data_IF_038853621974
#
_entry.id   IF_038853621974
#
_cell.length_a   1.000
_cell.length_b   1.000
_cell.length_c   1.000
_cell.angle_alpha   90.00
_cell.angle_beta   90.00
_cell.angle_gamma   90.00
#
_symmetry.space_group_name_H-M   'P 1'
#
loop_
_entity.id
_entity.type
_entity.pdbx_description
1 polymer ?
#
# COMPACT_ATOMS: atom_id res chain seq x y z
N UNK A 1 -14.35 -5.08 -34.78
CA UNK A 1 -14.98 -4.50 -33.55
C UNK A 1 -15.33 -5.34 -32.68
N UNK A 2 -14.65 -6.20 -31.94
CA UNK A 2 -14.76 -6.80 -30.82
C UNK A 2 -15.20 -6.33 -29.61
N UNK A 3 -16.59 -5.88 -29.56
CA UNK A 3 -17.03 -5.27 -28.30
C UNK A 3 -16.67 -6.61 -27.69
N UNK A 4 -15.91 -6.93 -26.79
CA UNK A 4 -15.46 -7.39 -25.47
C UNK A 4 -16.82 -7.27 -24.15
N UNK A 5 -17.60 -8.02 -24.24
CA UNK A 5 -18.95 -7.50 -23.05
C UNK A 5 -17.64 -8.04 -22.17
N UNK A 6 -16.56 -7.57 -21.19
CA UNK A 6 -15.99 -7.78 -19.83
C UNK A 6 -16.85 -8.29 -18.96
N UNK A 7 -17.40 -9.64 -18.70
CA UNK A 7 -18.27 -9.45 -17.18
C UNK A 7 -17.14 -9.06 -16.17
N UNK A 8 -17.93 -8.25 -15.12
CA UNK A 8 -16.82 -7.43 -14.17
C UNK A 8 -16.49 -8.50 -13.71
N UNK A 9 -17.73 -9.28 -13.22
CA UNK A 9 -17.11 -10.75 -11.91
C UNK A 9 -15.83 -11.77 -12.57
N UNK A 10 -16.08 -11.84 -14.19
CA UNK A 10 -15.20 -13.03 -14.29
C UNK A 10 -13.36 -12.28 -14.14
N UNK A 11 -13.64 -10.85 -14.42
CA UNK A 11 -12.61 -9.99 -14.73
C UNK A 11 -11.62 -10.07 -13.11
N UNK A 12 -12.53 -10.05 -12.12
CA UNK A 12 -11.89 -9.79 -11.16
C UNK A 12 -11.25 -11.35 -10.71
N UNK A 13 -12.34 -12.09 -10.45
CA UNK A 13 -11.74 -13.36 -10.40
C UNK A 13 -10.59 -14.04 -11.36
N UNK A 14 -10.73 -13.82 -12.57
CA UNK A 14 -9.53 -14.30 -13.43
C UNK A 14 -7.95 -12.82 -12.66
N UNK A 15 -8.02 -11.95 -12.47
CA UNK A 15 -6.91 -11.35 -11.97
C UNK A 15 -6.66 -12.21 -10.36
N UNK A 16 -7.41 -12.58 -9.35
CA UNK A 16 -7.05 -13.15 -8.38
C UNK A 16 -6.97 -14.15 -8.83
N UNK A 17 -7.46 -15.59 -9.37
CA UNK A 17 -6.70 -16.40 -10.03
C UNK A 17 -5.42 -16.50 -10.69
N UNK A 18 -4.59 -15.33 -11.34
CA UNK A 18 -3.94 -15.18 -11.39
C UNK A 18 -2.61 -15.02 -10.50
N UNK A 19 -3.01 -14.19 -9.72
CA UNK A 19 -2.33 -13.91 -8.14
C UNK A 19 -2.47 -14.42 -7.31
N UNK A 20 -3.25 -15.60 -7.20
CA UNK A 20 -2.57 -16.91 -6.11
C UNK A 20 -1.96 -17.60 -7.00
N UNK A 21 -1.21 -17.83 -8.07
CA UNK A 21 -0.42 -18.56 -8.46
C UNK A 21 0.94 -17.75 -8.54
N UNK A 22 1.13 -16.37 -8.87
CA UNK A 22 2.28 -15.50 -9.01
C UNK A 22 2.29 -14.75 -7.93
N UNK A 23 1.93 -14.36 -7.17
CA UNK A 23 2.14 -13.59 -6.31
C UNK A 23 3.67 -13.01 -5.53
N UNK A 24 4.49 -12.57 -5.49
CA UNK A 24 5.79 -12.45 -4.59
C UNK A 24 5.68 -12.71 -3.29
N UNK A 25 6.03 -13.25 -2.30
CA UNK A 25 6.86 -13.24 -0.88
C UNK A 25 7.08 -12.46 -1.14
N UNK A 26 6.56 -10.89 -0.05
CA UNK A 26 7.30 -9.99 0.40
C UNK A 26 6.79 -9.93 1.83
N UNK A 27 8.36 -9.21 2.70
CA UNK A 27 8.36 -9.45 3.93
C UNK A 27 7.10 -8.55 4.87
N UNK A 28 6.35 -7.34 4.04
CA UNK A 28 5.37 -6.89 4.75
C UNK A 28 3.89 -7.58 4.68
N UNK A 29 4.55 -8.51 3.30
CA UNK A 29 2.33 -8.96 3.34
C UNK A 29 2.25 -10.11 4.97
N UNK A 30 2.14 -9.85 6.05
CA UNK A 30 1.59 -10.99 7.20
C UNK A 30 0.06 -10.59 7.47
N UNK A 31 -0.48 -11.69 7.24
CA UNK A 31 -1.94 -12.39 7.77
C UNK A 31 -2.75 -12.47 9.11
N UNK A 32 -1.88 -12.61 10.00
CA UNK A 32 -2.06 -12.81 11.41
C UNK A 32 -1.96 -12.39 12.47
N UNK A 33 -1.38 -10.78 11.96
CA UNK A 33 -1.50 -9.97 13.98
C UNK A 33 -2.27 -8.49 12.91
N UNK A 34 -2.95 -7.65 13.28
CA UNK A 34 -3.47 -6.76 12.68
C UNK A 34 -2.66 -5.56 13.04
N UNK A 35 -2.26 -5.01 14.15
CA UNK A 35 -1.38 -4.15 14.91
C UNK A 35 0.06 -4.07 13.73
N UNK A 36 0.45 -5.53 13.99
CA UNK A 36 1.62 -5.88 12.96
C UNK A 36 1.51 -5.42 11.59
N UNK A 37 0.45 -5.74 11.20
CA UNK A 37 -0.12 -5.61 9.51
C UNK A 37 -0.39 -4.11 9.50
N UNK A 38 -0.55 -3.10 10.18
CA UNK A 38 -0.98 -1.99 9.94
C UNK A 38 0.27 -1.17 9.73
N UNK A 39 1.10 -1.44 11.39
CA UNK A 39 2.57 -0.96 10.70
C UNK A 39 3.19 -1.46 9.98
N UNK A 40 3.49 -2.98 9.28
CA UNK A 40 4.35 -3.07 7.84
C UNK A 40 3.74 -2.48 6.53
N UNK A 41 2.42 -2.66 6.33
CA UNK A 41 2.05 -2.51 5.36
C UNK A 41 1.96 -0.31 5.07
N UNK A 42 2.37 0.54 6.39
CA UNK A 42 2.44 1.90 6.18
C UNK A 42 3.67 1.48 6.12
N UNK A 43 4.50 1.16 6.72
CA UNK A 43 6.33 1.50 6.36
C UNK A 43 6.29 0.71 4.85
N UNK A 44 5.98 0.30 4.28
CA UNK A 44 6.09 -0.57 3.23
C UNK A 44 6.00 0.65 1.85
N UNK A 45 4.48 1.11 2.11
CA UNK A 45 4.07 2.30 1.49
C UNK A 45 5.15 3.29 1.36
N UNK A 46 5.39 3.73 2.66
CA UNK A 46 6.29 4.88 2.85
C UNK A 46 7.70 4.28 1.85
N UNK A 47 7.99 3.44 1.89
CA UNK A 47 9.54 3.14 1.30
C UNK A 47 9.39 2.56 -0.22
N UNK A 48 8.23 2.44 -0.44
CA UNK A 48 7.85 2.40 -2.19
C UNK A 48 7.93 3.52 -2.64
N UNK A 49 7.38 4.42 -2.54
CA UNK A 49 6.66 5.48 -2.97
C UNK A 49 8.28 5.82 -4.05
N UNK A 50 8.12 5.98 -5.34
CA UNK A 50 9.08 5.95 -6.45
C UNK A 50 10.46 5.13 -5.93
N UNK A 51 10.04 4.01 -4.72
CA UNK A 51 11.55 2.72 -5.02
C UNK A 51 11.07 1.84 -5.68
N UNK A 52 11.85 0.38 -6.35
CA UNK A 52 11.84 -0.63 -6.76
C UNK A 52 11.76 -1.81 -5.07
N UNK A 53 10.72 -2.24 -5.24
CA UNK A 53 10.62 -3.32 -4.70
C UNK A 53 11.52 -4.55 -4.35
N UNK A 54 12.65 -4.31 -5.35
CA UNK A 54 13.90 -5.40 -4.69
C UNK A 54 15.02 -4.84 -4.02
N UNK A 55 14.64 -3.23 -4.14
CA UNK A 55 15.75 -2.55 -3.56
C UNK A 55 15.08 -2.05 -2.09
N UNK A 56 13.54 -1.71 -1.73
CA UNK A 56 13.13 -1.86 -0.26
C UNK A 56 12.95 -3.34 0.34
N UNK A 57 13.44 -4.18 0.15
CA UNK A 57 13.36 -5.59 0.74
C UNK A 57 14.17 -5.13 2.38
N UNK A 58 15.54 -5.00 1.38
CA UNK A 58 17.02 -5.16 2.47
C UNK A 58 16.93 -4.09 3.42
N UNK A 59 16.23 -2.91 3.45
CA UNK A 59 15.75 -1.57 3.90
C UNK A 59 14.72 -2.23 4.96
N UNK A 60 13.19 -2.42 3.88
CA UNK A 60 12.38 -2.96 4.98
C UNK A 60 13.20 -4.04 6.35
N UNK A 61 13.50 -4.89 6.23
CA UNK A 61 14.18 -6.06 6.83
C UNK A 61 14.76 -5.46 8.25
N UNK A 62 15.79 -4.83 7.70
CA UNK A 62 16.83 -4.22 8.82
C UNK A 62 15.77 -2.64 9.61
N UNK A 63 15.11 -2.29 8.90
CA UNK A 63 14.57 -0.99 9.88
C UNK A 63 13.20 -1.86 10.65
N UNK A 64 12.41 -2.93 10.11
CA UNK A 64 11.78 -3.77 11.44
C UNK A 64 12.65 -4.48 12.37
N UNK A 65 13.97 -4.59 12.34
CA UNK A 65 14.34 -5.52 13.14
C UNK A 65 15.07 -4.30 14.40
N UNK A 66 15.17 -2.67 13.91
CA UNK A 66 15.71 -2.23 14.85
C UNK A 66 14.37 -1.46 15.59
N UNK A 67 13.57 -1.48 14.72
CA UNK A 67 12.16 -0.18 15.15
C UNK A 67 11.19 -1.62 14.84
N UNK A 68 10.98 -2.54 15.63
CA UNK A 68 9.88 -3.24 15.50
C UNK A 68 8.18 -3.04 15.42
N UNK A 69 7.76 -1.63 15.79
CA UNK A 69 6.00 -1.14 15.66
C UNK A 69 6.18 -0.05 15.04
N UNK A 70 5.29 0.69 15.84
CA UNK A 70 4.40 1.96 15.57
C UNK A 70 4.92 2.40 16.93
N UNK A 71 4.48 1.89 17.87
CA UNK A 71 5.58 2.95 19.37
C UNK A 71 6.75 3.07 19.20
N UNK A 72 7.73 2.41 18.97
CA UNK A 72 9.23 2.08 18.72
C UNK A 72 9.75 3.26 17.71
N UNK A 73 8.85 3.51 16.59
CA UNK A 73 9.14 4.42 15.56
C UNK A 73 9.09 5.50 16.15
N UNK A 74 7.53 6.17 16.36
CA UNK A 74 7.00 7.35 17.09
C UNK A 74 7.83 7.89 18.07
N UNK A 75 8.63 7.09 19.22
CA UNK A 75 9.79 7.09 19.88
C UNK A 75 10.74 7.41 19.60
N UNK A 76 11.32 7.18 18.54
CA UNK A 76 12.58 6.85 18.22
C UNK A 76 12.97 8.71 17.83
N UNK A 77 14.43 8.66 18.14
CA UNK A 77 15.24 10.30 17.38
C UNK A 77 14.72 9.91 15.72
N UNK A 78 15.46 11.34 14.96
CA UNK A 78 14.38 11.12 14.08
C UNK A 78 15.98 10.80 13.49
N UNK A 79 17.37 11.28 13.95
CA UNK A 79 18.68 11.06 13.16
C UNK A 79 18.88 9.50 13.40
N UNK A 80 17.91 8.30 14.16
CA UNK A 80 18.19 7.27 14.25
C UNK A 80 17.20 6.58 13.08
N UNK A 81 15.81 7.32 12.26
CA UNK A 81 15.10 7.08 11.18
C UNK A 81 15.93 7.72 10.08
N UNK A 82 16.45 8.32 10.10
CA UNK A 82 17.41 8.91 8.70
C UNK A 82 18.40 7.92 8.84
N UNK A 83 19.21 7.37 9.65
CA UNK A 83 20.10 6.72 9.37
C UNK A 83 20.03 4.78 8.80
N UNK A 84 18.93 4.62 9.42
CA UNK A 84 18.16 3.38 8.99
C UNK A 84 17.27 3.52 7.24
N UNK A 85 17.47 5.03 6.65
CA UNK A 85 16.74 4.85 5.52
C UNK A 85 17.82 5.15 4.61
N UNK A 86 19.22 5.18 5.11
CA UNK A 86 20.33 6.00 4.25
C UNK A 86 20.60 5.16 3.47
N UNK A 87 20.75 5.47 2.03
CA UNK A 87 20.93 5.31 0.30
C UNK A 87 19.44 4.82 0.13
N UNK A 88 18.41 4.88 0.53
CA UNK A 88 17.49 4.30 0.01
C UNK A 88 16.89 5.93 -0.51
N UNK A 89 17.23 6.76 -0.66
CA UNK A 89 16.87 8.57 -1.32
C UNK A 89 15.60 8.93 -0.51
N UNK A 90 15.46 10.18 -1.30
CA UNK A 90 14.05 10.86 -0.49
C UNK A 90 13.65 10.67 0.77
N UNK A 91 14.46 11.54 1.72
CA UNK A 91 14.29 11.42 3.01
C UNK A 91 13.02 11.89 3.44
N UNK A 92 12.42 13.11 2.61
CA UNK A 92 11.15 13.54 3.00
C UNK A 92 10.10 12.39 3.42
N UNK A 93 10.39 11.11 2.62
CA UNK A 93 9.41 10.42 3.20
C UNK A 93 9.80 9.75 4.57
N UNK A 94 10.97 9.47 4.90
CA UNK A 94 11.32 9.02 6.63
C UNK A 94 10.83 9.97 7.32
N UNK A 95 10.88 11.05 7.09
CA UNK A 95 10.14 12.61 7.76
C UNK A 95 8.90 12.13 8.31
N UNK A 96 8.26 12.16 7.00
CA UNK A 96 6.97 12.23 7.19
C UNK A 96 6.48 11.01 7.69
N UNK A 97 7.03 9.77 7.40
CA UNK A 97 6.59 8.30 8.05
C UNK A 97 6.87 8.69 9.94
N UNK A 98 7.84 9.20 10.14
CA UNK A 98 7.91 9.49 11.47
C UNK A 98 7.42 10.47 12.30
N UNK A 99 6.50 11.49 11.25
CA UNK A 99 5.56 12.66 11.99
C UNK A 99 4.41 12.24 12.00
N UNK A 100 3.97 10.87 11.18
CA UNK A 100 2.82 10.29 10.97
C UNK A 100 3.07 9.42 12.17
N UNK A 101 3.83 8.88 12.44
CA UNK A 101 3.97 7.42 13.47
C UNK A 101 3.60 8.54 14.97
N UNK A 102 3.92 9.61 15.17
CA UNK A 102 4.07 10.27 16.37
C UNK A 102 2.25 10.55 16.50
N UNK A 103 1.69 11.46 14.95
CA UNK A 103 0.04 11.62 14.99
C UNK A 103 -0.86 10.29 15.39
N UNK A 104 -0.24 9.28 14.89
CA UNK A 104 -1.03 8.14 15.11
C UNK A 104 -1.05 7.51 16.56
N UNK A 105 0.17 7.78 17.07
CA UNK A 105 -0.01 7.13 18.36
C UNK A 105 -0.85 7.88 19.12
N UNK A 106 -0.22 10.21 19.46
CA UNK A 106 -1.46 10.78 20.18
C UNK A 106 -2.60 10.92 19.78
N UNK A 107 -3.63 10.39 18.08
CA UNK A 107 -4.75 11.16 17.73
C UNK A 107 -4.99 9.36 17.57
N UNK A 108 -4.68 8.63 16.77
CA UNK A 108 -5.44 7.32 16.90
C UNK A 108 -5.28 6.24 17.30
N UNK A 109 -4.25 6.04 18.63
CA UNK A 109 -4.25 4.94 19.73
C UNK A 109 -3.34 3.90 19.19
N UNK A 110 -2.61 4.47 18.18
CA UNK A 110 -1.58 3.79 17.31
C UNK A 110 -2.21 2.97 16.39
N UNK A 111 -3.31 3.37 15.64
CA UNK A 111 -4.02 2.44 14.81
C UNK A 111 -3.85 3.33 13.54
N UNK A 112 -4.01 2.85 12.15
CA UNK A 112 -4.21 3.58 10.92
C UNK A 112 -5.70 3.67 10.91
N UNK A 113 -6.19 5.40 10.62
CA UNK A 113 -7.21 5.73 10.33
C UNK A 113 -7.99 4.76 9.33
N UNK A 114 -9.17 4.68 9.92
CA UNK A 114 -9.98 3.26 8.68
C UNK A 114 -11.27 4.55 8.00
N UNK A 115 -10.69 5.71 7.55
CA UNK A 115 -11.21 6.96 7.01
C UNK A 115 -10.26 7.36 5.96
N UNK A 116 -10.93 8.02 4.84
CA UNK A 116 -9.82 7.88 3.54
C UNK A 116 -9.29 9.80 3.99
N UNK A 117 -10.62 10.79 4.17
CA UNK A 117 -10.00 12.02 4.99
C UNK A 117 -9.26 12.22 5.82
N UNK A 118 -9.08 11.34 6.99
CA UNK A 118 -8.46 11.23 7.79
C UNK A 118 -6.74 10.58 7.96
N UNK A 119 -6.78 10.07 6.83
CA UNK A 119 -5.58 9.60 6.27
C UNK A 119 -4.79 10.43 5.66
N UNK A 120 -5.23 11.48 4.40
CA UNK A 120 -4.99 12.27 3.91
C UNK A 120 -4.38 13.38 4.49
N UNK A 121 -4.88 13.63 6.05
CA UNK A 121 -4.33 14.72 6.80
C UNK A 121 -3.57 14.44 7.32
N UNK A 122 -2.56 13.41 7.07
CA UNK A 122 -1.31 12.71 7.28
C UNK A 122 -0.33 12.98 6.70
N UNK A 123 0.79 13.33 7.46
CA UNK A 123 1.92 13.70 6.04
C UNK A 123 2.66 12.72 4.93
N UNK A 124 2.50 12.97 4.24
CA UNK A 124 3.30 11.97 3.28
C UNK A 124 2.24 11.11 2.71
N UNK A 125 1.01 10.80 3.38
CA UNK A 125 -0.17 10.20 2.54
C UNK A 125 -0.89 10.98 1.81
N UNK A 126 -0.91 10.83 0.58
CA UNK A 126 -1.53 11.39 -0.66
C UNK A 126 -2.99 10.63 -0.97
N UNK A 127 -3.84 10.72 -2.29
CA UNK A 127 -5.21 9.80 -2.44
C UNK A 127 -4.63 8.44 -2.79
N UNK A 128 -3.13 8.34 -3.81
CA UNK A 128 -3.09 6.76 -3.80
C UNK A 128 -2.66 5.91 -2.53
N UNK A 129 -2.13 6.56 -1.48
CA UNK A 129 -1.21 6.04 -0.46
C UNK A 129 -2.57 5.51 0.58
N UNK A 130 -3.57 6.55 0.81
CA UNK A 130 -4.67 6.59 1.73
C UNK A 130 -6.00 4.83 0.74
N UNK A 131 -6.26 5.45 -0.37
CA UNK A 131 -6.71 4.10 -0.82
C UNK A 131 -6.15 2.93 -1.10
N UNK A 132 -4.84 2.86 -1.16
CA UNK A 132 -4.01 1.30 -1.06
C UNK A 132 -3.85 1.13 0.39
N UNK A 133 -3.76 2.03 1.55
CA UNK A 133 -3.91 1.69 3.40
C UNK A 133 -5.13 0.80 3.23
N UNK A 134 -6.32 1.77 2.85
CA UNK A 134 -7.75 1.18 2.99
C UNK A 134 -8.28 -0.02 2.81
N UNK A 135 -7.40 -0.72 1.12
CA UNK A 135 -7.48 -1.76 0.67
C UNK A 135 -6.86 -3.00 1.45
N UNK A 136 -5.42 -2.10 1.50
CA UNK A 136 -4.66 -3.69 2.59
C UNK A 136 -5.01 -3.68 3.57
N UNK A 137 -5.31 -2.77 4.47
CA UNK A 137 -5.22 -3.30 5.96
C UNK A 137 -7.18 -3.24 6.38
N UNK A 138 -7.88 -2.92 5.53
CA UNK A 138 -9.25 -3.03 5.83
C UNK A 138 -9.99 -3.77 4.81
N UNK A 139 -9.32 -3.93 3.75
CA UNK A 139 -9.86 -4.65 2.81
C UNK A 139 -11.05 -3.93 2.23
N UNK A 140 -11.06 -2.55 2.14
CA UNK A 140 -12.32 -1.75 1.72
C UNK A 140 -12.15 -2.30 0.05
N UNK A 141 -13.00 -1.66 -0.45
CA UNK A 141 -13.16 -1.69 -1.73
C UNK A 141 -12.60 -0.42 -2.64
N UNK A 142 -11.03 0.24 -2.28
CA UNK A 142 -10.39 1.10 -2.46
C UNK A 142 -9.19 0.33 -3.41
N UNK A 143 -9.04 1.08 -4.95
CA UNK A 143 -7.52 1.41 -5.60
C UNK A 143 -6.91 2.22 -5.40
N UNK A 144 -6.05 2.01 -4.88
CA UNK A 144 -4.58 2.80 -5.77
C UNK A 144 -4.53 3.15 -7.22
N UNK A 145 -4.41 3.83 -7.64
CA UNK A 145 -4.64 4.30 -9.05
C UNK A 145 -2.83 5.14 -9.32
N UNK A 146 -2.01 4.22 -9.21
CA UNK A 146 -0.67 4.34 -9.86
C UNK A 146 -0.57 4.83 -11.71
N UNK A 147 0.85 4.11 -11.57
CA UNK A 147 1.49 4.20 -13.55
C UNK A 147 1.02 2.82 -13.16
N UNK A 148 0.96 1.51 -12.91
CA UNK A 148 1.20 0.34 -13.17
C UNK A 148 -0.45 0.32 -13.01
N UNK A 149 -1.20 0.68 -12.39
CA UNK A 149 -2.73 0.16 -12.67
C UNK A 149 -3.47 0.95 -13.48
N UNK A 150 -2.93 1.84 -14.05
CA UNK A 150 -3.26 3.17 -15.05
C UNK A 150 -3.12 1.66 -16.43
N UNK A 151 -1.54 1.88 -16.55
CA UNK A 151 -1.68 0.53 -18.02
C UNK A 151 -2.01 -0.50 -17.72
N UNK A 152 -2.31 -1.12 -16.20
CA UNK A 152 -3.80 -2.20 -16.61
C UNK A 152 -4.89 -1.76 -16.94
N UNK A 153 -5.90 -0.73 -16.72
CA UNK A 153 -6.58 -0.27 -16.83
C UNK A 153 -7.38 -0.31 -18.35
N UNK A 154 -5.97 0.74 -19.26
CA UNK A 154 -6.07 1.21 -20.36
C UNK A 154 -5.97 -0.09 -21.37
N UNK A 155 -4.91 -0.79 -21.21
CA UNK A 155 -4.76 -1.99 -21.55
C UNK A 155 -6.34 -3.51 -22.18
N UNK A 156 -6.82 -2.88 -20.60
CA UNK A 156 -7.96 -4.06 -20.65
C UNK A 156 -8.87 -3.18 -21.33
N UNK A 157 -9.20 -2.28 -21.38
CA UNK A 157 -10.19 -1.03 -21.59
C UNK A 157 -9.86 -0.48 -22.70
N UNK A 158 -8.84 0.02 -23.08
CA UNK A 158 -8.39 0.70 -24.71
C UNK A 158 -8.65 2.41 -24.41
N UNK A 159 -8.77 2.94 -22.69
CA UNK A 159 -9.59 4.08 -22.64
C UNK A 159 -9.26 4.21 -21.30
N UNK A 160 -9.31 5.62 -20.94
CA UNK A 160 -9.26 6.14 -19.45
C UNK A 160 -10.56 5.76 -18.41
N UNK A 161 -10.64 5.35 -17.39
CA UNK A 161 -11.24 5.04 -16.38
C UNK A 161 -11.83 5.72 -14.77
N UNK A 162 -12.90 6.83 -15.16
CA UNK A 162 -13.08 7.15 -14.03
C UNK A 162 -13.49 6.64 -12.66
N UNK A 163 -14.43 5.68 -12.75
CA UNK A 163 -14.57 5.29 -11.57
C UNK A 163 -14.32 3.36 -11.75
N UNK A 164 -13.06 2.96 -11.18
CA UNK A 164 -12.30 2.18 -11.40
C UNK A 164 -12.72 0.91 -10.38
N UNK A 165 -13.67 1.72 -9.24
CA UNK A 165 -14.05 0.52 -8.10
C UNK A 165 -15.20 -0.50 -8.69
N UNK A 166 -15.62 0.57 -9.47
CA UNK A 166 -17.22 -0.46 -9.88
C UNK A 166 -16.69 -1.76 -11.14
N UNK A 167 -15.86 -1.29 -11.50
CA UNK A 167 -15.66 -2.64 -12.42
C UNK A 167 -14.65 -3.70 -11.55
N UNK A 168 -14.53 -3.80 -10.42
CA UNK A 168 -13.79 -5.07 -9.54
C UNK A 168 -15.13 -5.15 -8.34
N UNK A 169 -15.35 -6.90 -8.49
CA UNK A 169 -16.35 -6.97 -7.60
C UNK A 169 -15.83 -8.28 -7.26
N UNK A 170 -15.29 -8.12 -5.96
CA UNK A 170 -14.64 -9.30 -4.57
C UNK A 170 -15.13 -8.91 -3.47
N UNK A 171 -14.72 -10.22 -2.67
CA UNK A 171 -14.85 -9.69 -1.37
C UNK A 171 -13.00 -9.69 -0.95
N UNK A 172 -11.85 -9.91 -1.77
CA UNK A 172 -10.42 -10.10 -1.72
C UNK A 172 -9.83 -8.55 -2.25
N UNK A 173 -10.46 -7.83 -1.62
CA UNK A 173 -10.26 -6.56 -2.26
C UNK A 173 -8.79 -5.80 -1.79
N UNK A 174 -8.38 -6.36 -0.51
CA UNK A 174 -6.53 -6.15 -0.50
C UNK A 174 -5.55 -6.94 -1.36
N UNK A 175 -6.56 -8.37 -1.61
CA UNK A 175 -5.69 -9.45 -2.71
C UNK A 175 -6.13 -8.89 -4.21
N UNK A 176 -6.86 -8.29 -4.24
CA UNK A 176 -7.20 -7.05 -5.77
C UNK A 176 -6.36 -6.24 -5.73
N UNK A 177 -5.75 -5.52 -4.80
CA UNK A 177 -4.94 -4.56 -5.01
C UNK A 177 -4.03 -4.78 -4.96
N UNK A 178 -3.27 -5.95 -4.64
CA UNK A 178 -2.10 -6.20 -5.09
C UNK A 178 -1.87 -6.59 -6.21
N UNK A 179 -2.88 -7.69 -6.15
CA UNK A 179 -2.74 -7.94 -8.07
C UNK A 179 -2.51 -7.03 -9.20
N UNK A 180 -3.38 -6.29 -9.00
CA UNK A 180 -3.13 -4.90 -9.78
C UNK A 180 -1.99 -4.24 -10.08
N UNK A 181 -1.23 -4.15 -8.59
CA UNK A 181 -0.24 -3.83 -9.01
C UNK A 181 1.31 -4.26 -9.34
N UNK A 182 0.79 -5.71 -9.46
CA UNK A 182 1.78 -6.94 -9.56
C UNK A 182 1.37 -6.99 -11.15
N UNK A 183 0.51 -6.96 -11.47
CA UNK A 183 -0.06 -7.31 -12.69
C UNK A 183 0.47 -6.42 -13.98
N UNK A 184 0.48 -4.60 -13.47
CA UNK A 184 1.45 -3.84 -14.50
C UNK A 184 2.51 -3.67 -14.29
#
# INVERSE_FOLDING_TARGET
LFKMHINNLNLSKNILTWYDNNQRTLPWRISKNSKKKQYYRLLSEFMLQQTQVKTVIPYFNNFVKKVPNLKALSNSREKKILKLWEGLGYYRRAKNLHKTSRILIKKYNGQVPNNFVKLKELPGIGDYTANVLLALIYNKPNIGIDGNVKRVLFRLFNRDIDDVVSLFKTKRNNDLAEALMEFG
#
